data_IF_640639759776
#
_entry.id   IF_640639759776
#
_cell.length_a   1.000
_cell.length_b   1.000
_cell.length_c   1.000
_cell.angle_alpha   90.00
_cell.angle_beta   90.00
_cell.angle_gamma   90.00
#
_symmetry.space_group_name_H-M   'P 1'
#
loop_
_entity.id
_entity.type
_entity.pdbx_description
1 polymer ?
#
# COMPACT_ATOMS: atom_id res chain seq x y z
N UNK A 1 -22.60 -26.61 11.44
CA UNK A 1 -21.60 -25.69 12.05
C UNK A 1 -20.26 -26.15 11.69
N UNK A 2 -20.23 -26.58 10.16
CA UNK A 2 -18.49 -26.73 9.29
C UNK A 2 -17.78 -25.40 9.14
N UNK A 3 -18.85 -24.69 8.49
CA UNK A 3 -18.23 -23.03 8.02
C UNK A 3 -18.58 -21.92 8.50
N UNK A 4 -19.18 -21.63 9.52
CA UNK A 4 -19.77 -20.68 10.64
C UNK A 4 -17.96 -19.28 10.17
N UNK A 5 -17.23 -19.81 10.34
CA UNK A 5 -15.81 -19.24 10.84
C UNK A 5 -15.11 -18.69 9.17
N UNK A 6 -15.62 -19.27 8.07
CA UNK A 6 -14.82 -19.25 6.57
C UNK A 6 -15.22 -17.55 6.56
N UNK A 7 -15.83 -16.80 7.21
CA UNK A 7 -16.25 -15.43 6.30
C UNK A 7 -14.69 -15.13 6.34
N UNK A 8 -14.56 -14.57 4.97
CA UNK A 8 -13.38 -13.53 4.16
C UNK A 8 -13.11 -12.35 4.94
N UNK A 9 -12.73 -11.35 5.51
CA UNK A 9 -12.48 -10.18 6.26
C UNK A 9 -11.87 -9.15 4.64
N UNK A 10 -12.08 -7.99 4.86
CA UNK A 10 -11.86 -6.45 4.15
C UNK A 10 -9.73 -6.41 4.59
N UNK A 11 -9.47 -5.84 3.75
CA UNK A 11 -8.06 -5.71 3.40
C UNK A 11 -8.20 -4.50 4.24
N UNK A 12 -6.98 -3.78 5.08
CA UNK A 12 -7.18 -2.18 5.94
C UNK A 12 -6.09 -1.66 4.15
N UNK A 13 -6.78 -0.33 4.22
CA UNK A 13 -6.27 0.60 3.14
C UNK A 13 -6.18 2.22 3.76
N UNK A 14 -5.39 2.77 3.29
CA UNK A 14 -5.31 4.43 3.69
C UNK A 14 -4.76 5.12 2.87
N UNK A 15 -5.22 6.77 2.92
CA UNK A 15 -4.62 7.19 2.14
C UNK A 15 -3.39 7.59 2.08
N UNK A 16 -2.90 7.73 0.81
CA UNK A 16 -1.06 7.62 0.27
C UNK A 16 -1.20 9.65 0.66
N UNK A 17 0.00 10.16 2.20
CA UNK A 17 0.40 10.69 2.68
C UNK A 17 0.80 11.73 1.05
N UNK A 18 1.38 11.63 0.12
CA UNK A 18 1.81 12.24 -1.59
C UNK A 18 1.22 12.27 -2.58
N UNK A 19 0.68 11.20 -2.94
CA UNK A 19 -0.46 11.33 -4.40
C UNK A 19 -2.09 11.22 -4.25
N UNK A 20 -2.24 10.95 -2.50
CA UNK A 20 -3.93 10.91 -2.03
C UNK A 20 -4.49 9.41 -2.84
N UNK A 21 -3.72 8.46 -4.05
CA UNK A 21 -4.24 7.37 -3.76
C UNK A 21 -4.41 5.98 -2.29
N UNK A 22 -5.67 5.45 -2.46
CA UNK A 22 -5.44 4.27 -1.40
C UNK A 22 -3.95 3.29 -1.73
N UNK A 23 -3.38 3.03 -0.88
CA UNK A 23 -2.77 1.92 -0.78
C UNK A 23 -2.50 1.66 0.76
N UNK A 24 -1.65 -0.02 0.60
CA UNK A 24 -1.48 -0.85 1.97
C UNK A 24 -0.69 0.05 2.97
N UNK A 25 -1.35 0.48 4.32
CA UNK A 25 -0.82 0.47 5.63
C UNK A 25 1.11 -0.36 5.46
N UNK A 26 2.00 0.83 5.72
CA UNK A 26 3.33 -0.17 5.71
C UNK A 26 3.95 -0.46 4.27
N UNK A 27 3.27 -0.46 3.31
CA UNK A 27 3.57 -0.55 2.06
C UNK A 27 3.92 0.44 1.31
N UNK A 28 5.35 0.88 0.01
CA UNK A 28 5.14 1.25 -0.78
C UNK A 28 3.47 1.65 -1.48
N UNK A 29 3.61 2.98 -2.13
CA UNK A 29 2.30 3.26 -2.85
C UNK A 29 3.07 2.99 -3.99
N UNK A 30 2.02 1.83 -4.68
CA UNK A 30 2.10 1.70 -6.08
C UNK A 30 1.91 2.18 -7.04
N UNK A 31 1.69 3.80 -6.62
CA UNK A 31 0.83 4.50 -8.15
C UNK A 31 2.24 5.74 -7.97
N UNK A 32 2.90 6.30 -7.09
CA UNK A 32 3.74 7.16 -7.26
C UNK A 32 5.27 6.69 -6.53
N UNK A 33 5.13 5.11 -5.94
CA UNK A 33 6.42 4.88 -5.67
C UNK A 33 6.92 5.00 -4.22
N UNK A 34 6.43 6.23 -3.49
CA UNK A 34 6.33 6.79 -2.26
C UNK A 34 6.40 5.27 -1.11
N UNK A 35 7.70 5.71 -0.11
CA UNK A 35 7.35 5.24 1.23
C UNK A 35 8.48 6.34 1.85
N UNK A 36 7.90 6.22 2.95
CA UNK A 36 8.68 6.99 4.21
C UNK A 36 9.09 8.45 3.78
N UNK A 37 7.95 9.38 3.21
CA UNK A 37 8.25 10.47 2.76
C UNK A 37 9.37 10.49 1.53
N UNK A 38 9.99 9.27 1.21
CA UNK A 38 11.07 9.20 0.05
C UNK A 38 10.22 8.82 -1.21
N UNK A 39 10.90 8.67 -2.63
CA UNK A 39 10.66 8.26 -3.56
C UNK A 39 11.93 7.62 -3.85
N UNK A 40 11.29 6.35 -3.89
CA UNK A 40 12.18 4.85 -4.35
C UNK A 40 12.49 4.77 -5.30
N UNK A 41 11.22 5.00 -6.31
CA UNK A 41 11.68 3.73 -7.49
C UNK A 41 12.14 5.06 -8.83
N UNK A 42 12.24 6.37 -8.18
CA UNK A 42 13.19 7.40 -9.00
C UNK A 42 14.77 7.76 -8.42
N UNK A 43 14.78 7.03 -6.84
CA UNK A 43 16.44 6.77 -6.79
C UNK A 43 16.85 5.68 -7.11
N UNK A 44 16.73 4.57 -7.68
CA UNK A 44 17.29 3.41 -8.20
C UNK A 44 17.75 3.38 -9.83
N UNK A 45 16.86 4.29 -10.44
CA UNK A 45 16.99 5.07 -12.19
C UNK A 45 18.06 5.38 -12.72
N UNK A 46 19.07 5.54 -11.64
CA UNK A 46 20.90 6.38 -12.10
C UNK A 46 21.67 5.38 -12.17
N UNK A 47 21.61 4.30 -12.97
CA UNK A 47 22.71 3.37 -13.22
C UNK A 47 22.76 2.77 -14.76
#
# INVERSE_FOLDING_TARGET
>A
MRRSHHALRRTNIVECAHCGELKRPHHMCDQCGYYDGRDVVGAVSAA
#
